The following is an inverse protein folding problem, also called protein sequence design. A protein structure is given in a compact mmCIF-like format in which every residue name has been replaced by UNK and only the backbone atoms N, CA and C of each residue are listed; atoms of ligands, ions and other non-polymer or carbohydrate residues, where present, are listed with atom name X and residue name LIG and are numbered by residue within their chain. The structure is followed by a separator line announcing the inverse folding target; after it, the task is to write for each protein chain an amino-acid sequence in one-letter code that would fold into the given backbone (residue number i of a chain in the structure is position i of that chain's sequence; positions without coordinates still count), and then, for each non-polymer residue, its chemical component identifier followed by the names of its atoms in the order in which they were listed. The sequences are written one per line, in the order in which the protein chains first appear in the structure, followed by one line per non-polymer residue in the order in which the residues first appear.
data_IF_408925108160
#
_entry.id   IF_408925108160
#
_cell.length_a   1.000
_cell.length_b   1.000
_cell.length_c   1.000
_cell.angle_alpha   90.00
_cell.angle_beta   90.00
_cell.angle_gamma   90.00
#
_symmetry.space_group_name_H-M   'P 1'
#
loop_
_entity.id
_entity.type
_entity.pdbx_description
1 polymer ?
#
# COMPACT_ATOMS: atom_id res chain seq x y z
N UNK A 1 4.60 5.46 -16.29
CA UNK A 1 3.81 4.13 -16.00
C UNK A 1 2.93 4.14 -14.97
N UNK A 2 2.09 3.55 -14.64
CA UNK A 2 1.08 3.86 -13.75
C UNK A 2 1.15 2.77 -12.64
N UNK A 3 0.67 2.90 -11.72
CA UNK A 3 0.58 2.34 -10.56
C UNK A 3 1.00 3.08 -8.95
N UNK A 4 0.60 2.12 -7.99
CA UNK A 4 0.69 2.92 -6.63
C UNK A 4 1.98 2.75 -6.19
N UNK A 5 2.48 3.73 -5.79
CA UNK A 5 4.43 4.30 -5.66
C UNK A 5 4.51 3.00 -4.26
N UNK A 6 5.21 2.56 -4.31
CA UNK A 6 6.01 1.34 -3.32
C UNK A 6 6.22 2.30 -1.91
N UNK A 7 5.46 2.07 -0.84
CA UNK A 7 5.64 2.40 0.27
C UNK A 7 7.16 2.44 1.18
N UNK A 8 7.94 2.43 0.13
CA UNK A 8 9.63 1.77 0.71
C UNK A 8 10.35 2.89 0.52
N UNK A 9 11.34 3.43 1.79
CA UNK A 9 12.56 3.92 2.02
C UNK A 9 13.95 2.88 2.32
N UNK A 10 14.55 3.38 1.59
CA UNK A 10 15.79 2.65 1.90
C UNK A 10 16.99 3.94 1.81
N UNK A 11 17.98 3.27 3.09
CA UNK A 11 19.24 4.40 3.04
C UNK A 11 19.87 4.81 1.75
N UNK A 12 20.62 6.24 1.87
CA UNK A 12 20.98 6.61 1.03
C UNK A 12 22.35 7.61 1.35
N UNK A 13 23.51 7.19 0.67
CA UNK A 13 24.14 8.08 1.34
C UNK A 13 24.58 9.67 0.49
N UNK A 14 25.49 10.34 0.68
CA UNK A 14 25.30 12.07 0.68
C UNK A 14 25.29 12.28 -1.18
N UNK A 15 25.77 11.20 -1.82
CA UNK A 15 25.43 11.47 -3.33
C UNK A 15 23.81 10.65 -3.69
N UNK A 16 22.90 10.66 -2.63
CA UNK A 16 21.64 10.05 -2.65
C UNK A 16 21.32 8.56 -3.74
N UNK A 17 22.65 7.92 -3.69
CA UNK A 17 22.76 6.46 -3.95
C UNK A 17 22.08 5.76 -2.92
N UNK A 18 21.60 4.56 -3.15
CA UNK A 18 20.99 3.49 -2.16
C UNK A 18 22.80 2.95 -1.74
N UNK A 19 21.93 2.70 -0.50
CA UNK A 19 23.03 1.74 0.08
C UNK A 19 22.20 0.48 0.51
N UNK A 20 22.91 -0.56 0.60
CA UNK A 20 22.77 -2.15 0.55
C UNK A 20 22.91 -2.33 2.13
N UNK A 21 21.82 -3.03 2.15
CA UNK A 21 21.67 -4.13 3.83
C UNK A 21 22.96 -4.03 4.42
N UNK A 22 23.99 -4.99 3.54
CA UNK A 22 25.33 -5.64 3.57
C UNK A 22 26.50 -4.19 4.10
N UNK A 23 26.32 -3.22 3.64
CA UNK A 23 26.74 -2.32 3.48
C UNK A 23 26.28 -1.24 4.69
N UNK A 24 25.75 -1.54 5.37
CA UNK A 24 25.10 -0.86 6.93
C UNK A 24 23.82 0.11 5.99
N UNK A 25 23.19 -0.19 5.04
CA UNK A 25 22.23 -0.05 4.73
C UNK A 25 20.45 -0.14 5.45
N UNK A 26 19.77 0.60 5.41
CA UNK A 26 18.44 0.02 5.82
C UNK A 26 17.01 0.27 4.91
N UNK A 27 16.17 -0.45 5.35
CA UNK A 27 15.32 -0.95 4.31
C UNK A 27 13.82 -0.88 5.45
N UNK A 28 12.93 0.12 5.16
CA UNK A 28 11.49 0.21 5.97
C UNK A 28 10.63 0.62 4.79
N UNK A 29 9.39 -0.17 5.05
CA UNK A 29 8.51 -0.16 5.10
C UNK A 29 7.03 0.39 5.30
N UNK A 30 6.66 1.55 5.31
CA UNK A 30 5.97 2.16 5.48
C UNK A 30 4.43 1.83 5.63
N UNK A 31 3.81 1.28 6.73
CA UNK A 31 2.35 0.43 6.93
C UNK A 31 0.98 1.58 6.85
N UNK A 32 1.44 2.46 6.78
CA UNK A 32 0.26 3.79 7.00
C UNK A 32 0.40 5.66 7.05
N UNK A 33 -0.35 5.84 6.76
CA UNK A 33 -0.29 7.44 6.86
C UNK A 33 0.16 8.11 8.41
N UNK A 34 -0.29 7.70 9.38
CA UNK A 34 0.12 8.17 10.46
C UNK A 34 1.53 7.53 10.91
N UNK A 35 1.87 6.74 10.45
CA UNK A 35 3.30 5.89 10.53
C UNK A 35 4.00 7.14 9.70
N UNK A 36 4.06 7.21 8.27
CA UNK A 36 4.66 8.53 7.70
C UNK A 36 4.70 9.74 8.72
N UNK A 37 3.42 9.90 8.46
CA UNK A 37 3.86 11.38 9.43
C UNK A 37 4.58 11.55 10.72
N UNK A 38 4.37 10.44 11.72
CA UNK A 38 5.70 9.97 12.73
C UNK A 38 6.76 9.94 12.11
N UNK A 39 6.78 9.39 11.02
CA UNK A 39 8.54 9.63 10.60
C UNK A 39 8.91 10.73 10.01
N UNK A 40 8.24 11.35 9.42
CA UNK A 40 8.39 12.72 8.66
C UNK A 40 8.74 14.07 9.90
N UNK A 41 8.06 13.82 10.97
CA UNK A 41 8.18 14.82 11.86
C UNK A 41 9.61 14.21 12.75
N UNK A 42 10.26 12.62 13.00
CA UNK A 42 11.07 12.59 13.70
C UNK A 42 12.48 13.03 12.37
N UNK A 43 12.40 12.65 11.01
CA UNK A 43 13.03 12.98 10.29
C UNK A 43 13.67 14.38 10.98
N UNK A 44 12.64 15.45 10.48
CA UNK A 44 13.02 17.08 11.08
C UNK A 44 13.40 17.01 12.53
N UNK A 45 13.13 16.67 13.33
CA UNK A 45 13.72 16.46 14.24
C UNK A 45 14.97 16.32 14.30
N UNK A 46 15.71 14.89 13.54
CA UNK A 46 17.07 14.67 14.32
C UNK A 46 18.15 15.28 13.02
N UNK A 47 17.53 15.54 11.77
CA UNK A 47 18.22 16.51 10.68
C UNK A 47 18.34 18.02 11.00
N UNK A 48 17.94 18.52 12.26
CA UNK A 48 17.61 19.69 12.45
C UNK A 48 17.25 20.74 11.21
N UNK A 49 16.59 20.39 10.46
CA UNK A 49 15.50 21.19 9.75
C UNK A 49 14.17 20.20 9.01
N UNK A 50 14.23 21.05 8.49
CA UNK A 50 12.64 20.98 7.54
C UNK A 50 12.93 20.32 6.03
N UNK A 51 13.29 19.17 6.66
CA UNK A 51 13.75 18.37 4.79
C UNK A 51 12.21 18.12 4.31
N UNK A 52 11.38 17.98 5.06
CA UNK A 52 10.18 17.58 3.93
C UNK A 52 9.15 19.00 3.68
N UNK A 53 9.13 20.11 3.62
CA UNK A 53 8.81 21.50 3.64
C UNK A 53 7.79 21.70 2.44
N UNK A 54 7.95 20.51 1.46
CA UNK A 54 7.44 20.57 -0.04
C UNK A 54 6.56 18.95 0.14
N UNK A 55 6.37 18.46 1.27
CA UNK A 55 5.88 17.01 1.44
C UNK A 55 4.29 17.12 0.69
N UNK A 56 3.62 18.20 1.62
CA UNK A 56 1.91 18.81 1.16
C UNK A 56 2.20 19.31 0.19
N UNK A 57 0.94 18.83 -1.17
CA UNK A 57 0.59 19.10 -1.99
C UNK A 57 -1.27 20.18 -1.64
N UNK A 58 -1.24 21.39 -1.73
CA UNK A 58 -2.09 21.80 -1.57
C UNK A 58 -2.52 21.91 0.04
N UNK A 59 -1.50 21.60 1.05
CA UNK A 59 -1.62 21.85 2.19
C UNK A 59 -1.87 19.88 2.71
N UNK A 60 -1.94 18.94 1.93
CA UNK A 60 -2.69 17.70 1.97
C UNK A 60 -1.38 17.10 2.19
N UNK A 61 -1.49 15.79 2.80
CA UNK A 61 -0.63 14.51 2.37
C UNK A 61 -0.99 13.93 1.11
N UNK A 62 -0.23 14.30 -0.18
CA UNK A 62 -0.51 13.56 -1.52
C UNK A 62 0.99 12.29 -1.60
N UNK A 63 -0.26 11.62 -1.57
CA UNK A 63 0.92 10.32 -1.94
C UNK A 63 1.11 9.86 -3.57
N UNK A 64 0.82 10.51 -4.65
CA UNK A 64 1.18 10.15 -5.88
C UNK A 64 2.38 10.83 -6.13
N UNK A 65 3.10 10.30 -6.99
CA UNK A 65 4.65 10.77 -7.36
C UNK A 65 3.76 12.15 -8.67
N UNK A 66 4.79 13.42 -8.21
CA UNK A 66 6.05 12.79 -7.87
C UNK A 66 6.31 13.52 -6.41
N UNK A 67 4.99 13.81 -5.76
CA UNK A 67 5.19 14.47 -4.32
C UNK A 67 5.85 13.74 -3.21
N UNK A 68 5.17 12.38 -3.37
CA UNK A 68 6.01 11.02 -2.53
C UNK A 68 7.22 10.71 -2.89
N UNK A 69 7.76 11.25 -3.63
CA UNK A 69 9.47 10.72 -3.58
C UNK A 69 10.46 11.96 -3.17
N UNK A 70 9.82 13.07 -2.59
CA UNK A 70 10.21 14.17 -2.51
C UNK A 70 10.81 14.16 -0.46
N UNK A 71 9.95 12.72 -0.17
CA UNK A 71 9.43 12.61 1.14
C UNK A 71 11.17 12.19 1.68
N UNK A 72 11.69 12.74 2.29
CA UNK A 72 12.84 11.88 3.37
C UNK A 72 12.26 11.96 4.64
N UNK A 73 12.67 10.62 5.25
CA UNK A 73 12.90 9.66 6.26
C UNK A 73 14.18 9.86 6.44
N UNK A 74 14.40 9.29 7.96
CA UNK A 74 15.62 8.65 8.93
C UNK A 74 15.85 7.70 9.28
N UNK A 75 16.77 6.77 9.32
CA UNK A 75 16.67 5.41 9.87
C UNK A 75 17.66 5.28 11.19
N UNK A 76 17.37 4.31 11.54
CA UNK A 76 17.55 3.84 13.39
C UNK A 76 19.38 4.40 13.17
N UNK A 77 20.21 4.30 12.16
CA UNK A 77 21.31 5.14 12.42
C UNK A 77 21.44 6.17 12.00
N UNK A 78 20.17 6.69 12.15
CA UNK A 78 20.25 8.52 11.71
C UNK A 78 20.74 8.89 10.00
N UNK A 79 20.87 8.08 9.31
CA UNK A 79 21.29 8.59 8.02
C UNK A 79 19.50 8.54 7.51
N UNK A 80 19.91 9.44 6.23
CA UNK A 80 18.80 9.40 5.61
C UNK A 80 18.20 8.77 4.68
N UNK A 81 17.07 8.58 4.50
CA UNK A 81 16.53 7.60 3.56
C UNK A 81 15.80 8.00 2.61
N UNK A 82 15.38 7.52 1.29
CA UNK A 82 14.80 7.99 0.31
C UNK A 82 13.87 6.95 -0.55
N UNK A 83 12.43 7.45 -0.45
CA UNK A 83 11.84 6.20 -1.38
C UNK A 83 12.23 5.48 -2.40
N UNK A 84 12.02 4.35 -3.21
CA UNK A 84 12.46 3.08 -4.06
C UNK A 84 11.74 4.43 -5.09
N UNK A 85 12.13 4.23 -6.37
CA UNK A 85 11.23 4.90 -7.63
C UNK A 85 10.38 4.32 -7.92
N UNK A 86 10.35 2.82 -7.63
CA UNK A 86 9.63 1.94 -8.16
C UNK A 86 8.08 1.96 -7.92
N UNK A 87 7.21 1.41 -8.66
CA UNK A 87 5.65 1.42 -8.28
C UNK A 87 5.40 -0.26 -8.15
N UNK A 88 3.95 -0.57 -7.85
CA UNK A 88 3.50 -1.69 -7.57
C UNK A 88 2.44 -1.81 -9.15
N UNK A 89 2.99 -3.17 -9.48
CA UNK A 89 2.12 -3.73 -10.59
C UNK A 89 0.77 -3.23 -10.38
N UNK A 90 -0.10 -2.97 -11.67
CA UNK A 90 -1.24 -2.26 -11.76
C UNK A 90 -2.33 -3.10 -11.43
N UNK A 91 -2.17 -4.80 -11.51
CA UNK A 91 -3.12 -5.64 -11.21
C UNK A 91 -2.99 -6.15 -9.76
N UNK A 92 -2.05 -5.77 -8.65
CA UNK A 92 -2.11 -5.15 -7.38
C UNK A 92 -3.66 -5.01 -7.01
N UNK A 93 -3.60 -3.34 -7.53
CA UNK A 93 -4.33 -2.61 -7.29
C UNK A 93 -5.88 -3.03 -7.93
N UNK A 94 -5.62 -3.72 -8.58
CA UNK A 94 -7.28 -4.40 -9.22
C UNK A 94 -7.54 -5.60 -8.31
N UNK A 95 -6.61 -6.25 -8.42
CA UNK A 95 -6.48 -7.50 -7.15
C UNK A 95 -6.93 -7.09 -5.43
N UNK A 96 -6.64 -5.96 -5.14
CA UNK A 96 -7.25 -5.61 -3.76
C UNK A 96 -8.09 -4.87 -3.84
N UNK A 97 -9.11 -4.56 -4.58
CA UNK A 97 -10.39 -3.99 -4.24
C UNK A 97 -11.32 -4.10 -3.80
N UNK A 98 -11.14 -5.87 -3.64
CA UNK A 98 -12.66 -6.61 -2.67
C UNK A 98 -12.32 -5.65 -0.90
N UNK A 99 -11.09 -5.66 -0.45
CA UNK A 99 -11.17 -5.36 0.91
C UNK A 99 -10.38 -3.45 1.05
N UNK A 100 -9.55 -3.05 -0.32
CA UNK A 100 -9.26 -1.90 -0.50
C UNK A 100 -10.32 -1.10 0.04
N UNK A 101 -11.56 -0.78 -0.90
CA UNK A 101 -12.44 -0.06 -0.85
C UNK A 101 -13.26 0.25 0.52
N UNK A 102 -12.78 -0.89 1.29
CA UNK A 102 -13.41 -0.56 2.75
C UNK A 102 -12.37 0.09 3.44
N UNK A 103 -11.13 0.46 2.96
CA UNK A 103 -9.85 1.22 3.69
C UNK A 103 -9.49 -0.10 4.79
N UNK A 104 -9.88 -1.19 4.53
CA UNK A 104 -9.28 -2.33 5.57
C UNK A 104 -7.77 -2.45 6.26
N UNK A 105 -7.89 -2.26 7.37
CA UNK A 105 -6.21 -2.12 7.86
C UNK A 105 -6.16 -3.65 8.65
N UNK A 106 -6.10 -4.87 8.62
CA UNK A 106 -5.54 -5.89 8.60
C UNK A 106 -4.80 -5.98 9.71
N UNK A 107 -3.86 -5.05 9.93
CA UNK A 107 -3.41 -5.55 11.43
C UNK A 107 -4.30 -5.10 12.55
N UNK A 108 -4.78 -3.88 12.65
CA UNK A 108 -5.95 -3.41 13.33
C UNK A 108 -7.24 -4.48 13.56
N UNK A 109 -7.65 -5.14 12.33
CA UNK A 109 -8.37 -6.38 12.42
C UNK A 109 -8.21 -7.27 13.11
N UNK A 110 -7.06 -7.95 13.19
CA UNK A 110 -6.81 -8.36 13.74
C UNK A 110 -6.59 -8.26 15.84
N UNK A 111 -6.70 -6.85 16.03
CA UNK A 111 -6.51 -6.55 17.25
C UNK A 111 -7.96 -6.33 17.59
N UNK A 112 -9.17 -6.64 16.89
CA UNK A 112 -10.36 -6.20 17.19
C UNK A 112 -10.53 -4.59 17.41
N UNK A 113 -9.64 -3.56 16.72
CA UNK A 113 -10.03 -2.81 16.45
C UNK A 113 -11.30 -1.82 15.63
N UNK A 114 -12.09 -1.02 16.18
CA UNK A 114 -13.08 -0.25 14.86
C UNK A 114 -12.33 -0.16 13.67
N UNK A 115 -13.30 -0.54 12.87
CA UNK A 115 -13.16 0.31 11.80
C UNK A 115 -12.87 1.88 11.20
N UNK A 116 -11.91 2.41 10.43
CA UNK A 116 -11.96 3.69 10.56
C UNK A 116 -13.02 4.43 9.42
N UNK A 117 -14.02 3.15 8.64
CA UNK A 117 -14.73 3.85 7.61
C UNK A 117 -15.94 3.10 7.66
N UNK A 118 -17.17 4.03 7.76
CA UNK A 118 -18.49 3.74 8.05
C UNK A 118 -18.82 1.86 6.62
N UNK A 119 -18.92 0.92 7.46
CA UNK A 119 -19.10 0.18 6.82
C UNK A 119 -20.65 0.05 5.91
N UNK A 120 -21.06 -0.20 4.91
CA UNK A 120 -22.69 -0.17 4.22
C UNK A 120 -23.72 0.03 5.56
N UNK A 121 -24.84 0.61 5.41
CA UNK A 121 -25.91 0.19 6.38
C UNK A 121 -26.10 -1.07 6.59
N UNK A 122 -26.31 -1.47 7.50
CA UNK A 122 -27.09 -3.07 7.49
C UNK A 122 -25.53 -3.86 8.18
N UNK A 123 -24.86 -3.64 7.47
CA UNK A 123 -23.53 -4.67 7.88
C UNK A 123 -22.67 -3.85 8.95
N UNK A 124 -21.92 -5.37 9.83
CA UNK A 124 -21.68 -5.21 11.11
C UNK A 124 -20.02 -5.15 11.12
N UNK A 125 -19.94 -5.96 10.07
CA UNK A 125 -18.57 -6.89 10.16
C UNK A 125 -17.70 -7.34 8.89
N UNK A 126 -16.97 -7.31 8.36
CA UNK A 126 -15.92 -7.40 7.35
C UNK A 126 -16.68 -8.84 6.39
N UNK A 127 -16.57 -9.33 7.52
CA UNK A 127 -17.03 -11.27 6.88
C UNK A 127 -18.43 -11.42 6.31
N UNK A 128 -19.11 -10.15 6.52
CA UNK A 128 -20.19 -10.27 5.94
C UNK A 128 -19.93 -9.54 4.36
N UNK A 129 -19.32 -8.68 3.86
CA UNK A 129 -18.65 -8.23 2.39
C UNK A 129 -17.16 -9.07 1.86
N UNK A 130 -16.65 -9.79 2.63
CA UNK A 130 -15.80 -10.68 2.13
C UNK A 130 -15.48 -12.16 2.59
N UNK A 131 -15.57 -12.68 1.57
CA UNK A 131 -15.21 -12.79 0.31
C UNK A 131 -16.12 -12.42 -0.86
N UNK A 132 -16.07 -11.61 -1.52
CA UNK A 132 -17.30 -11.20 -2.37
C UNK A 132 -18.22 -12.38 -2.93
N UNK A 133 -19.90 -11.93 -3.04
CA UNK A 133 -20.46 -12.98 -3.21
C UNK A 133 -20.60 -13.55 -4.51
N UNK A 134 -19.86 -12.83 -5.85
CA UNK A 134 -19.93 -13.29 -7.19
C UNK A 134 -18.82 -12.41 -7.70
N UNK A 135 -17.89 -12.74 -8.84
CA UNK A 135 -17.62 -11.68 -9.71
C UNK A 135 -18.20 -12.27 -11.20
N UNK A 136 -17.65 -11.37 -12.13
CA UNK A 136 -18.60 -11.81 -13.42
C UNK A 136 -17.41 -11.12 -14.66
N UNK A 137 -16.80 -11.92 -15.00
CA UNK A 137 -15.68 -11.70 -15.96
C UNK A 137 -15.66 -12.33 -17.56
N UNK A 138 -15.12 -12.05 -18.75
CA UNK A 138 -14.34 -13.17 -19.25
C UNK A 138 -13.49 -14.28 -18.99
N UNK A 139 -13.29 -15.57 -19.58
CA UNK A 139 -12.56 -16.77 -18.98
C UNK A 139 -11.28 -16.11 -19.27
N UNK A 140 -10.60 -15.07 -20.23
CA UNK A 140 -9.48 -14.69 -20.09
C UNK A 140 -8.82 -14.29 -18.80
N UNK A 141 -9.82 -13.93 -17.77
CA UNK A 141 -9.12 -13.36 -16.27
C UNK A 141 -8.71 -14.40 -16.03
N UNK A 142 -8.89 -15.34 -16.24
CA UNK A 142 -8.23 -16.63 -15.12
C UNK A 142 -6.87 -16.59 -15.71
N UNK A 143 -5.94 -15.88 -16.47
CA UNK A 143 -4.67 -15.25 -16.15
C UNK A 143 -4.97 -13.85 -16.11
N UNK A 144 -5.28 -13.30 -15.50
CA UNK A 144 -6.12 -11.39 -14.74
C UNK A 144 -6.16 -11.61 -13.86
N UNK A 145 -7.35 -10.80 -13.46
CA UNK A 145 -8.05 -10.35 -12.48
C UNK A 145 -8.65 -11.28 -11.76
N UNK A 146 -8.86 -12.45 -11.93
CA UNK A 146 -9.54 -13.62 -11.26
C UNK A 146 -8.29 -14.11 -10.15
N UNK A 147 -7.54 -14.58 -11.45
CA UNK A 147 -6.01 -14.73 -10.40
C UNK A 147 -5.11 -14.15 -9.70
N UNK A 148 -5.19 -12.94 -10.08
CA UNK A 148 -4.41 -11.47 -9.08
C UNK A 148 -5.75 -11.28 -7.71
N UNK A 149 -6.79 -11.26 -8.41
CA UNK A 149 -7.72 -11.33 -6.99
C UNK A 149 -6.99 -12.43 -6.10
N UNK A 150 -7.53 -13.67 -6.46
CA UNK A 150 -7.03 -14.65 -5.79
C UNK A 150 -6.14 -15.07 -5.17
N UNK A 151 -4.80 -14.35 -5.85
CA UNK A 151 -3.05 -14.53 -5.17
C UNK A 151 -3.42 -13.60 -3.94
N UNK A 152 -3.71 -12.41 -3.93
CA UNK A 152 -3.63 -11.41 -2.65
C UNK A 152 -4.08 -11.71 -1.45
N UNK A 153 -5.71 -12.66 -1.52
CA UNK A 153 -6.61 -13.06 -1.11
C UNK A 153 -5.67 -13.92 0.19
N UNK A 154 -5.29 -15.17 -0.74
CA UNK A 154 -4.66 -16.50 -0.26
C UNK A 154 -3.00 -15.37 0.26
N UNK A 155 -2.89 -14.64 -0.28
CA UNK A 155 -1.14 -14.12 0.80
C UNK A 155 -1.94 -13.38 1.98
N UNK A 156 -2.71 -12.57 2.34
CA UNK A 156 -3.35 -11.89 2.74
C UNK A 156 -4.67 -12.19 4.03
N UNK A 157 -5.08 -13.10 3.81
CA UNK A 157 -6.45 -13.79 4.67
C UNK A 157 -6.77 -15.17 4.35
N UNK A 158 -5.54 -16.04 3.62
CA UNK A 158 -5.48 -17.63 3.55
C UNK A 158 -7.02 -17.77 3.38
N UNK A 159 -7.42 -17.06 2.33
CA UNK A 159 -9.10 -17.39 1.78
C UNK A 159 -8.97 -17.51 0.48
N UNK A 160 -10.35 -17.59 -0.19
CA UNK A 160 -10.73 -17.06 -1.35
C UNK A 160 -10.90 -15.44 -1.60
N UNK A 161 -11.11 -14.87 -2.89
CA UNK A 161 -11.99 -13.81 -2.68
C UNK A 161 -12.86 -13.77 -3.18
N UNK A 162 -13.45 -14.55 -3.90
CA UNK A 162 -14.98 -14.48 -3.79
C UNK A 162 -15.51 -16.31 -3.69
N UNK A 163 -16.92 -16.14 -3.55
CA UNK A 163 -17.30 -17.34 -3.49
C UNK A 163 -17.77 -17.50 -5.01
N UNK A 164 -18.24 -17.55 -6.35
CA UNK A 164 -18.97 -17.65 -6.98
C UNK A 164 -18.45 -16.85 -8.30
N UNK A 165 -18.11 -17.22 -9.38
CA UNK A 165 -17.83 -16.80 -10.56
C UNK A 165 -18.43 -17.12 -11.64
N UNK A 166 -18.52 -16.07 -12.72
CA UNK A 166 -19.42 -16.27 -13.68
C UNK A 166 -18.64 -16.11 -15.01
N UNK A 167 -18.30 -16.49 -15.40
CA UNK A 167 -17.16 -16.12 -16.66
C UNK A 167 -17.57 -17.06 -17.89
N UNK A 168 -17.95 -16.10 -18.64
CA UNK A 168 -18.00 -15.71 -20.14
C UNK A 168 -17.39 -16.24 -20.92
N UNK A 169 -17.79 -16.30 -21.93
CA UNK A 169 -17.04 -17.35 -23.16
C UNK A 169 -16.33 -16.06 -23.76
N UNK A 170 -15.02 -16.36 -24.84
CA UNK A 170 -14.49 -15.34 -25.23
C UNK A 170 -15.32 -14.72 -26.35
N UNK A 171 -15.36 -13.35 -26.58
CA UNK A 171 -16.05 -13.01 -27.63
C UNK A 171 -15.23 -12.90 -28.57
N UNK A 172 -15.45 -12.80 -30.10
CA UNK A 172 -14.66 -13.08 -30.85
C UNK A 172 -14.73 -11.63 -31.93
#
# INVERSE_FOLDING_TARGET
FWGTPLPIWKTVDDNDQYIDEKDGGEVRCIGSIEELNDAIRYASEVLSRDVNKHYLHEGILDLHKPYVDDIILVGKSGKRMKRVPDLIDVWFDSGAMPYAQWGLDHEKLKKGEKYPFKLPPGVNRFEELYPASFIAEGVDQTRGWFYTLHAIAALLYESVAYKTVVSNGLVL
#
